data_IF_043534117694
#
_entry.id   IF_043534117694
#
_cell.length_a   1.000
_cell.length_b   1.000
_cell.length_c   1.000
_cell.angle_alpha   90.00
_cell.angle_beta   90.00
_cell.angle_gamma   90.00
#
_symmetry.space_group_name_H-M   'P 1'
#
loop_
_entity.id
_entity.type
_entity.pdbx_description
1 polymer ?
#
# COMPACT_ATOMS: atom_id res chain seq x y z
N UNK A 1 -23.00 19.94 -4.28
CA UNK A 1 -23.94 19.97 -3.03
C UNK A 1 -25.29 19.97 -3.87
N UNK A 2 -26.62 18.63 -3.47
CA UNK A 2 -27.96 18.84 -3.60
C UNK A 2 -28.45 18.14 -2.62
N UNK A 3 -29.84 18.76 -2.07
CA UNK A 3 -30.57 18.22 -1.57
C UNK A 3 -31.62 17.49 -2.12
N UNK A 4 -31.70 16.26 -2.19
CA UNK A 4 -32.48 15.39 -2.44
C UNK A 4 -34.01 15.01 -1.79
N UNK A 5 -35.06 14.30 -1.85
CA UNK A 5 -36.49 14.07 -1.31
C UNK A 5 -35.85 13.16 -0.37
N UNK A 6 -36.75 13.95 1.06
CA UNK A 6 -36.77 13.11 2.32
C UNK A 6 -34.99 13.46 3.09
N UNK A 7 -35.06 14.72 2.66
CA UNK A 7 -33.71 15.81 3.36
C UNK A 7 -32.51 15.09 3.27
N UNK A 8 -32.17 14.50 2.49
CA UNK A 8 -30.72 13.51 2.24
C UNK A 8 -30.19 14.72 0.93
N UNK A 9 -29.14 14.86 2.05
CA UNK A 9 -28.28 15.80 1.17
C UNK A 9 -26.71 14.37 0.41
N UNK A 10 -26.98 15.12 -0.75
CA UNK A 10 -26.09 14.52 -2.16
C UNK A 10 -24.95 15.00 -2.25
N UNK A 11 -23.70 15.12 -2.35
CA UNK A 11 -22.60 15.60 -2.61
C UNK A 11 -21.74 15.18 -3.72
N UNK A 12 -21.01 15.33 -4.70
CA UNK A 12 -20.08 15.29 -5.34
C UNK A 12 -18.70 16.36 -5.31
N UNK A 13 -17.57 15.91 -5.22
CA UNK A 13 -16.59 16.70 -5.22
C UNK A 13 -15.37 15.85 -5.97
N UNK A 14 -14.90 16.80 -7.16
CA UNK A 14 -14.00 15.75 -7.82
C UNK A 14 -12.53 17.33 -8.10
N UNK A 15 -11.24 16.48 -7.53
CA UNK A 15 -10.07 17.03 -7.39
C UNK A 15 -8.78 17.19 -8.73
N UNK A 16 -8.49 17.54 -9.27
CA UNK A 16 -7.21 17.45 -9.61
C UNK A 16 -5.83 17.93 -9.65
N UNK A 17 -5.12 18.09 -9.42
CA UNK A 17 -3.53 18.73 -9.00
C UNK A 17 -2.79 18.46 -10.11
N UNK A 18 -2.13 19.32 -10.58
CA UNK A 18 -1.08 19.12 -11.32
C UNK A 18 0.68 19.47 -10.40
N UNK A 19 1.50 18.79 -10.32
CA UNK A 19 2.74 19.62 -9.61
C UNK A 19 3.49 19.34 -11.09
N UNK A 20 4.39 21.10 -11.14
CA UNK A 20 4.46 21.65 -12.99
C UNK A 20 6.11 20.65 -12.66
N UNK A 21 6.74 21.03 -11.63
CA UNK A 21 8.03 20.78 -11.62
C UNK A 21 8.80 20.33 -10.19
N UNK A 22 8.17 19.04 -9.98
CA UNK A 22 8.71 18.30 -8.54
C UNK A 22 9.97 17.86 -8.41
N UNK A 23 10.73 17.79 -7.73
CA UNK A 23 11.95 18.00 -6.76
C UNK A 23 12.32 16.03 -7.41
N UNK A 24 13.39 16.15 -7.56
CA UNK A 24 14.01 14.31 -7.26
C UNK A 24 15.77 14.28 -7.58
N UNK A 25 15.92 13.26 -6.67
CA UNK A 25 17.42 13.20 -6.13
C UNK A 25 17.93 12.09 -7.22
N UNK A 26 18.95 12.43 -8.19
CA UNK A 26 20.02 11.85 -8.98
C UNK A 26 21.07 11.62 -8.44
N UNK A 27 21.96 10.79 -8.95
CA UNK A 27 23.30 10.65 -8.62
C UNK A 27 24.12 11.00 -10.13
N UNK A 28 25.51 11.16 -10.25
CA UNK A 28 25.97 11.43 -11.41
C UNK A 28 27.43 10.40 -11.92
N UNK A 29 27.26 9.80 -10.51
CA UNK A 29 28.78 8.40 -11.02
C UNK A 29 27.87 7.65 -11.63
N UNK A 30 26.86 7.06 -11.38
CA UNK A 30 26.09 6.04 -12.29
C UNK A 30 24.96 6.41 -12.94
N UNK A 31 25.93 5.73 -14.02
CA UNK A 31 25.45 6.49 -15.72
C UNK A 31 25.22 5.75 -16.64
N UNK A 32 24.07 5.44 -17.92
CA UNK A 32 24.22 5.04 -18.95
C UNK A 32 24.92 5.51 -19.61
N UNK A 33 25.95 4.46 -20.76
CA UNK A 33 27.45 5.12 -21.66
C UNK A 33 26.67 5.31 -23.10
N UNK A 34 24.84 4.89 -22.83
CA UNK A 34 24.41 4.68 -24.39
C UNK A 34 24.46 3.69 -24.88
N UNK A 35 25.40 2.63 -24.56
CA UNK A 35 26.00 1.01 -25.25
C UNK A 35 25.80 0.20 -24.63
N UNK A 36 26.19 0.29 -23.28
CA UNK A 36 26.22 -0.95 -22.30
C UNK A 36 24.72 -1.91 -21.74
N UNK A 37 24.13 -2.58 -22.59
CA UNK A 37 22.96 -2.91 -22.35
C UNK A 37 22.80 -4.70 -21.19
N UNK A 38 21.80 -5.44 -20.63
CA UNK A 38 21.67 -6.47 -19.98
C UNK A 38 20.65 -7.24 -20.56
N UNK A 39 20.81 -8.21 -21.28
CA UNK A 39 19.51 -9.10 -21.38
C UNK A 39 19.56 -10.31 -20.61
N UNK A 40 18.24 -9.67 -19.59
CA UNK A 40 17.68 -10.85 -19.48
C UNK A 40 16.94 -11.78 -19.53
N UNK A 41 16.00 -12.10 -20.36
CA UNK A 41 15.28 -12.78 -21.39
C UNK A 41 15.39 -12.09 -22.51
N UNK A 42 14.87 -13.10 -23.40
CA UNK A 42 14.55 -12.40 -24.95
C UNK A 42 13.97 -11.41 -25.23
N UNK A 43 12.96 -11.12 -24.06
CA UNK A 43 11.93 -10.11 -24.44
C UNK A 43 12.34 -8.63 -22.93
N UNK A 44 13.60 -9.43 -22.18
CA UNK A 44 13.90 -8.17 -21.20
C UNK A 44 15.15 -7.49 -21.56
N UNK A 45 15.42 -6.29 -22.16
CA UNK A 45 16.69 -5.82 -22.35
C UNK A 45 16.88 -4.45 -21.59
N UNK A 46 17.93 -4.36 -20.95
CA UNK A 46 18.09 -3.24 -20.16
C UNK A 46 19.32 -2.42 -20.25
N UNK A 47 19.10 -1.16 -19.97
CA UNK A 47 20.62 -0.20 -19.85
C UNK A 47 21.35 -1.15 -18.64
N UNK A 48 22.69 -1.34 -18.85
CA UNK A 48 23.57 -1.33 -17.81
C UNK A 48 24.40 -0.42 -17.65
N UNK A 49 24.74 -0.17 -16.41
CA UNK A 49 25.25 1.37 -15.42
C UNK A 49 26.47 1.07 -15.47
N UNK A 50 27.30 2.50 -15.68
CA UNK A 50 28.49 2.57 -15.72
C UNK A 50 28.72 2.98 -14.25
N UNK A 51 30.20 2.96 -13.34
CA UNK A 51 30.05 4.02 -12.31
C UNK A 51 31.37 4.58 -12.37
N UNK A 52 31.63 5.66 -12.09
CA UNK A 52 32.60 6.29 -12.50
C UNK A 52 33.91 6.23 -11.66
N UNK A 53 33.13 5.92 -10.26
CA UNK A 53 33.60 6.70 -8.74
C UNK A 53 33.13 5.45 -8.08
N UNK A 54 33.45 4.55 -7.24
CA UNK A 54 32.82 3.60 -6.03
C UNK A 54 32.49 4.41 -4.86
N UNK A 55 33.33 5.20 -4.65
CA UNK A 55 34.31 5.66 -3.38
C UNK A 55 33.42 7.25 -2.87
N UNK A 56 32.76 7.83 -3.77
CA UNK A 56 31.48 8.54 -3.90
C UNK A 56 31.00 8.73 -4.54
N UNK A 57 29.93 9.15 -3.75
CA UNK A 57 28.29 9.32 -4.32
C UNK A 57 27.65 10.99 -4.45
N UNK A 58 28.25 11.51 -5.44
CA UNK A 58 27.68 12.56 -5.33
C UNK A 58 25.93 12.76 -5.73
N UNK A 59 25.05 13.45 -5.12
CA UNK A 59 23.83 13.79 -5.03
C UNK A 59 22.92 14.99 -5.47
N UNK A 60 22.13 15.11 -6.75
CA UNK A 60 21.97 16.66 -7.38
C UNK A 60 20.48 16.33 -7.50
N UNK A 61 20.31 17.47 -6.44
CA UNK A 61 18.48 17.70 -6.46
C UNK A 61 18.49 18.55 -8.06
N UNK A 62 17.23 17.69 -8.39
CA UNK A 62 16.71 18.26 -10.19
C UNK A 62 15.20 18.08 -9.98
N UNK A 63 14.99 19.00 -11.48
CA UNK A 63 13.51 18.92 -11.70
C UNK A 63 13.02 17.46 -12.32
N UNK A 64 11.92 16.60 -12.15
CA UNK A 64 11.93 15.61 -12.50
C UNK A 64 10.78 15.56 -14.22
N UNK A 65 10.34 16.45 -14.00
CA UNK A 65 9.10 16.69 -15.48
C UNK A 65 8.19 17.13 -15.03
N UNK A 66 7.09 16.86 -16.22
CA UNK A 66 5.60 17.59 -15.83
C UNK A 66 4.22 16.60 -15.86
N UNK A 67 4.64 15.71 -15.31
CA UNK A 67 3.50 14.20 -15.18
C UNK A 67 3.26 13.95 -13.94
N UNK A 68 3.32 14.84 -13.15
CA UNK A 68 3.01 14.18 -11.42
C UNK A 68 1.85 15.14 -11.38
N UNK A 69 0.66 14.29 -11.11
CA UNK A 69 -0.57 14.42 -10.72
C UNK A 69 -1.15 13.82 -9.36
N UNK A 70 -2.48 14.51 -8.90
CA UNK A 70 -3.47 14.21 -8.00
C UNK A 70 -4.39 13.59 -8.91
N UNK A 71 -5.99 12.55 -8.41
CA UNK A 71 -7.17 13.20 -9.18
C UNK A 71 -7.79 12.35 -7.86
N UNK A 72 -9.13 12.97 -7.53
CA UNK A 72 -9.69 12.40 -6.59
C UNK A 72 -11.06 12.58 -7.42
N UNK A 73 -12.13 12.12 -7.19
CA UNK A 73 -13.60 11.27 -7.15
C UNK A 73 -14.18 10.95 -5.84
N UNK A 74 -14.74 11.62 -5.30
CA UNK A 74 -15.79 11.28 -3.90
C UNK A 74 -17.08 11.60 -4.07
N UNK A 75 -18.17 10.73 -3.57
CA UNK A 75 -19.50 10.62 -3.35
C UNK A 75 -19.78 10.67 -1.98
N UNK A 76 -20.87 11.55 -1.41
CA UNK A 76 -21.50 11.44 -0.29
C UNK A 76 -23.02 11.72 0.00
N UNK A 77 -23.41 10.68 0.57
CA UNK A 77 -24.70 10.58 1.10
C UNK A 77 -24.53 11.41 2.51
N UNK A 78 -25.51 12.39 3.21
CA UNK A 78 -25.57 12.24 4.59
C UNK A 78 -27.01 12.88 4.86
N UNK A 79 -27.60 12.27 5.89
CA UNK A 79 -29.05 12.12 6.20
C UNK A 79 -29.22 12.15 7.91
N UNK A 80 -29.72 13.93 8.24
CA UNK A 80 -30.22 13.48 9.91
C UNK A 80 -31.82 13.66 9.55
N UNK A 81 -31.94 12.57 10.91
CA UNK A 81 -33.47 12.10 11.61
C UNK A 81 -33.47 12.88 12.70
N UNK A 82 -34.93 13.41 12.71
CA UNK A 82 -35.36 14.40 13.84
C UNK A 82 -35.58 13.83 15.30
N UNK A 83 -35.74 12.10 15.22
CA UNK A 83 -35.06 11.44 16.45
C UNK A 83 -34.20 11.25 17.10
N UNK A 84 -32.62 11.76 16.75
CA UNK A 84 -31.63 12.31 16.93
C UNK A 84 -30.76 10.63 16.31
N UNK A 85 -31.43 10.32 14.77
CA UNK A 85 -30.22 9.66 14.46
C UNK A 85 -29.49 10.18 13.19
N UNK A 86 -28.19 10.54 13.32
CA UNK A 86 -27.67 11.19 11.49
C UNK A 86 -26.27 10.00 10.92
N UNK A 87 -26.74 9.78 9.84
CA UNK A 87 -26.06 8.87 9.27
C UNK A 87 -25.22 9.47 7.60
N UNK A 88 -24.32 9.20 7.85
CA UNK A 88 -23.58 9.41 6.43
C UNK A 88 -22.75 8.55 5.96
N UNK A 89 -22.67 8.41 4.75
CA UNK A 89 -21.92 7.46 3.57
C UNK A 89 -20.94 8.00 2.99
N UNK A 90 -19.70 8.04 2.39
CA UNK A 90 -18.64 8.49 1.41
C UNK A 90 -17.70 7.76 0.83
N UNK A 91 -18.08 7.40 -0.36
CA UNK A 91 -16.83 7.04 -1.68
C UNK A 91 -15.89 7.82 -2.22
N UNK A 92 -14.32 7.36 -2.13
CA UNK A 92 -13.79 8.13 -2.65
C UNK A 92 -13.05 7.12 -3.55
N UNK A 93 -12.72 7.47 -5.09
CA UNK A 93 -12.21 6.83 -5.74
C UNK A 93 -10.30 8.06 -6.23
N UNK A 94 -9.51 7.31 -5.39
CA UNK A 94 -8.21 8.63 -5.91
C UNK A 94 -6.81 7.90 -6.01
N UNK A 95 -6.23 8.91 -7.14
CA UNK A 95 -4.64 8.25 -7.40
C UNK A 95 -4.01 9.64 -7.61
N UNK A 96 -2.74 8.99 -7.45
CA UNK A 96 -1.69 10.25 -7.31
C UNK A 96 -0.57 9.83 -8.62
N UNK A 97 0.43 9.80 -9.25
CA UNK A 97 1.41 10.11 -9.91
C UNK A 97 2.33 10.38 -9.50
N UNK A 98 3.43 10.14 -9.69
CA UNK A 98 4.60 10.82 -9.08
C UNK A 98 6.05 10.51 -9.45
N UNK A 99 7.14 10.77 -9.38
CA UNK A 99 8.69 10.97 -10.17
C UNK A 99 9.27 9.94 -8.12
N UNK A 100 8.80 9.82 -7.16
CA UNK A 100 9.42 9.52 -6.59
C UNK A 100 8.47 9.78 -5.26
N UNK A 101 8.18 8.84 -4.15
CA UNK A 101 7.63 9.51 -2.85
C UNK A 101 8.33 10.25 -1.88
N UNK A 102 9.51 10.26 -2.04
CA UNK A 102 10.30 11.23 -1.41
C UNK A 102 10.90 10.44 0.23
N UNK A 103 10.10 9.40 0.29
CA UNK A 103 10.51 8.74 1.73
C UNK A 103 11.71 8.30 1.84
N UNK A 104 12.12 9.03 3.51
CA UNK A 104 13.37 9.27 4.33
C UNK A 104 13.49 11.11 4.47
N UNK A 105 14.64 10.71 5.50
CA UNK A 105 15.24 12.05 6.09
C UNK A 105 16.28 12.57 5.52
N UNK A 106 17.40 11.19 4.85
CA UNK A 106 18.27 11.51 3.74
C UNK A 106 18.40 11.55 2.67
N UNK A 107 19.05 12.30 2.00
CA UNK A 107 19.54 11.89 0.39
C UNK A 107 19.54 11.08 -0.23
N UNK A 108 20.54 9.92 0.63
CA UNK A 108 20.70 8.98 0.12
C UNK A 108 18.97 7.80 -0.05
N UNK A 109 18.06 8.51 0.83
CA UNK A 109 16.76 7.18 1.09
C UNK A 109 16.07 7.95 0.21
N UNK A 110 15.81 9.53 0.09
CA UNK A 110 15.15 9.76 -1.13
C UNK A 110 15.41 9.89 -2.60
N UNK A 111 16.13 8.90 -2.87
CA UNK A 111 17.72 8.62 -4.21
C UNK A 111 16.92 7.13 -4.66
N UNK A 112 16.49 6.45 -3.48
CA UNK A 112 16.43 4.81 -3.56
C UNK A 112 15.40 4.46 -2.90
N UNK A 113 14.76 4.95 -1.95
CA UNK A 113 13.06 3.81 -1.70
C UNK A 113 12.24 4.77 -2.53
N UNK A 114 11.22 3.72 -2.86
CA UNK A 114 10.23 3.50 -3.60
C UNK A 114 10.40 4.55 -5.21
N UNK A 115 11.56 4.09 -5.67
CA UNK A 115 12.16 4.83 -7.12
C UNK A 115 12.15 3.85 -8.03
N UNK A 116 10.94 2.78 -7.83
CA UNK A 116 11.40 1.80 -8.65
C UNK A 116 11.38 1.53 -10.17
N UNK A 117 12.09 1.56 -10.94
CA UNK A 117 12.28 1.87 -12.49
C UNK A 117 12.59 0.12 -12.97
N UNK A 118 12.34 0.26 -14.29
CA UNK A 118 13.03 -0.23 -15.18
C UNK A 118 14.39 -0.90 -15.13
N UNK A 119 15.57 0.64 -15.61
CA UNK A 119 16.08 0.68 -15.63
C UNK A 119 17.38 0.85 -14.72
N UNK A 120 17.40 2.86 -14.30
CA UNK A 120 18.01 3.22 -13.22
C UNK A 120 17.11 3.64 -12.45
N UNK A 121 17.23 4.56 -10.85
CA UNK A 121 17.25 5.34 -10.17
C UNK A 121 17.28 6.92 -10.89
N UNK A 122 17.79 7.14 -11.84
CA UNK A 122 18.41 8.13 -12.36
C UNK A 122 17.24 8.50 -13.39
N UNK A 123 16.27 7.53 -13.73
CA UNK A 123 15.16 7.49 -14.47
C UNK A 123 13.81 8.02 -14.30
N UNK A 124 13.53 9.41 -14.53
CA UNK A 124 12.62 9.83 -14.30
C UNK A 124 11.35 9.81 -14.77
N UNK A 125 11.26 8.11 -14.52
CA UNK A 125 9.49 7.33 -14.79
C UNK A 125 8.85 7.84 -13.81
N UNK A 126 7.74 7.72 -14.27
CA UNK A 126 6.48 8.18 -13.75
C UNK A 126 6.04 6.95 -13.00
N UNK A 127 5.01 7.23 -12.01
CA UNK A 127 4.28 5.97 -11.10
C UNK A 127 3.55 6.13 -10.47
N UNK A 128 2.55 5.08 -9.56
CA UNK A 128 2.02 5.11 -8.75
C UNK A 128 2.48 5.85 -7.33
N UNK A 129 1.53 6.65 -6.72
CA UNK A 129 2.03 6.78 -5.51
C UNK A 129 1.74 5.89 -4.49
N UNK A 130 2.32 5.81 -3.48
CA UNK A 130 1.82 4.60 -2.23
C UNK A 130 1.40 5.17 -1.28
N UNK A 131 1.22 6.08 -1.02
CA UNK A 131 0.52 7.29 0.20
C UNK A 131 -0.89 7.49 -0.21
N UNK A 132 -1.62 7.19 -1.07
CA UNK A 132 -2.63 7.48 -1.63
C UNK A 132 -3.64 6.32 -1.63
N UNK A 133 -4.64 6.25 -1.32
CA UNK A 133 -5.57 4.84 -1.06
C UNK A 133 -6.67 4.98 -2.06
N UNK A 134 -6.36 3.84 -3.47
CA UNK A 134 -7.10 3.93 -4.41
C UNK A 134 -8.67 4.07 -3.94
N UNK A 135 -9.15 3.20 -3.21
CA UNK A 135 -10.86 3.02 -2.47
C UNK A 135 -10.58 3.51 -1.32
N UNK A 136 -11.37 4.32 -1.22
CA UNK A 136 -11.91 4.26 0.89
C UNK A 136 -13.38 4.48 0.71
N UNK A 137 -14.32 4.07 1.57
CA UNK A 137 -15.48 3.73 1.67
C UNK A 137 -15.62 4.10 3.57
N UNK A 138 -15.97 5.09 3.86
CA UNK A 138 -16.44 5.81 5.05
C UNK A 138 -18.01 5.61 5.31
N UNK A 139 -18.51 5.19 6.35
CA UNK A 139 -19.63 5.06 6.49
C UNK A 139 -19.96 5.42 8.02
N UNK A 140 -20.56 6.44 8.78
CA UNK A 140 -20.73 7.03 9.97
C UNK A 140 -22.17 6.75 10.71
N UNK A 141 -22.58 5.84 11.70
CA UNK A 141 -23.77 6.61 12.33
C UNK A 141 -23.76 6.64 13.53
N UNK A 142 -24.45 8.19 13.98
CA UNK A 142 -24.50 8.18 15.44
C UNK A 142 -25.94 8.21 15.85
N UNK A 143 -26.31 8.07 17.08
CA UNK A 143 -27.83 8.40 18.04
C UNK A 143 -27.52 9.06 18.91
N UNK A 144 -28.18 10.48 19.48
CA UNK A 144 -27.75 10.74 20.25
C UNK A 144 -29.27 11.10 20.90
N UNK A 145 -29.82 10.96 22.32
CA UNK A 145 -30.73 11.63 23.10
C UNK A 145 -31.03 12.07 24.28
N UNK A 146 -30.91 13.02 24.60
CA UNK A 146 -31.31 13.15 26.08
C UNK A 146 -32.97 12.85 26.38
N UNK A 147 -32.90 12.49 27.78
CA UNK A 147 -33.88 11.80 28.20
C UNK A 147 -34.19 12.11 29.78
N UNK A 148 -35.23 12.11 30.12
CA UNK A 148 -35.76 12.48 31.91
C UNK A 148 -35.31 13.16 32.41
N UNK A 149 -34.98 14.40 31.48
CA UNK A 149 -33.81 15.58 31.78
C UNK A 149 -32.42 16.03 32.33
N UNK A 150 -32.43 14.13 33.16
CA UNK A 150 -30.66 13.93 33.80
C UNK A 150 -30.10 13.09 32.86
N UNK A 151 -30.46 12.56 32.10
CA UNK A 151 -29.52 11.68 31.07
C UNK A 151 -29.91 11.98 29.65
N UNK A 152 -28.37 11.41 29.26
CA UNK A 152 -28.48 11.89 27.43
C UNK A 152 -27.15 10.76 27.38
N UNK A 153 -27.84 9.81 26.78
CA UNK A 153 -27.03 8.64 25.56
C UNK A 153 -26.70 8.85 24.55
N UNK A 154 -25.03 8.56 23.95
CA UNK A 154 -25.02 8.93 22.72
C UNK A 154 -24.43 7.44 22.37
N UNK A 155 -24.54 6.45 21.02
CA UNK A 155 -24.13 5.87 20.38
C UNK A 155 -23.61 6.13 19.34
N UNK A 156 -21.87 5.88 19.00
CA UNK A 156 -21.29 5.90 17.60
C UNK A 156 -21.03 4.97 17.15
N UNK A 157 -20.90 4.36 15.42
CA UNK A 157 -20.20 3.61 14.55
C UNK A 157 -19.90 4.18 13.46
N UNK A 158 -18.43 3.40 13.48
CA UNK A 158 -17.53 4.12 12.29
C UNK A 158 -17.08 3.23 11.62
N UNK A 159 -17.77 2.73 9.80
CA UNK A 159 -16.86 1.72 9.05
C UNK A 159 -16.44 2.61 8.38
N UNK A 160 -14.84 2.20 8.74
CA UNK A 160 -13.91 2.27 7.30
C UNK A 160 -13.31 0.94 5.90
N UNK A 161 -13.68 0.97 5.09
CA UNK A 161 -12.91 -0.15 4.08
C UNK A 161 -11.96 0.69 3.25
N UNK A 162 -10.88 0.25 2.97
CA UNK A 162 -10.43 1.36 2.30
C UNK A 162 -8.79 0.09 1.56
N UNK A 163 -8.21 0.46 0.63
CA UNK A 163 -7.30 -0.42 -0.07
C UNK A 163 -5.99 -0.24 1.01
N UNK A 164 -5.57 -0.82 1.70
CA UNK A 164 -4.31 -0.60 3.06
C UNK A 164 -3.90 -2.02 3.85
N UNK A 165 -2.89 -1.96 3.74
CA UNK A 165 -1.59 -2.38 4.52
C UNK A 165 -0.79 -1.87 5.47
N UNK A 166 -0.41 -3.16 6.35
CA UNK A 166 0.41 -3.01 6.62
C UNK A 166 2.10 -3.33 6.51
N UNK A 167 2.45 -1.98 5.92
CA UNK A 167 3.85 -1.84 4.99
C UNK A 167 4.67 -0.57 5.53
N UNK A 168 5.24 -0.15 5.58
CA UNK A 168 5.99 1.38 6.22
C UNK A 168 6.21 2.14 4.68
N UNK A 169 6.71 1.08 3.85
CA UNK A 169 6.56 1.83 2.40
C UNK A 169 5.73 1.24 1.48
N UNK A 170 4.68 0.21 1.78
CA UNK A 170 3.91 0.24 0.69
C UNK A 170 2.76 -0.02 1.41
N UNK A 171 1.81 1.06 2.14
CA UNK A 171 0.86 1.27 2.53
C UNK A 171 -0.80 0.86 1.77
N UNK A 172 -0.74 1.26 0.57
CA UNK A 172 -1.72 1.30 -0.08
C UNK A 172 -1.34 0.40 -1.65
N UNK A 173 -0.30 0.39 -1.98
CA UNK A 173 0.09 -0.15 -2.96
C UNK A 173 1.61 -0.78 -2.79
N UNK A 174 2.22 -1.09 -3.50
CA UNK A 174 3.57 -1.96 -4.05
C UNK A 174 4.17 -2.03 -5.33
N UNK A 175 5.50 -2.03 -5.39
CA UNK A 175 5.92 -3.05 -7.05
C UNK A 175 6.39 -4.28 -6.85
N UNK A 176 6.61 -5.09 -8.12
CA UNK A 176 6.67 -6.32 -8.18
C UNK A 176 8.47 -6.28 -8.97
N UNK A 177 9.56 -6.30 -8.05
CA UNK A 177 10.89 -6.19 -8.57
C UNK A 177 11.64 -7.05 -8.65
N UNK A 178 12.93 -7.26 -8.85
CA UNK A 178 13.75 -8.23 -8.38
C UNK A 178 14.56 -7.91 -7.04
N UNK A 179 15.03 -9.29 -6.69
CA UNK A 179 15.43 -9.28 -5.33
C UNK A 179 17.23 -9.23 -5.99
N UNK A 180 17.66 -8.10 -5.76
CA UNK A 180 19.59 -7.60 -5.73
C UNK A 180 19.19 -6.88 -6.85
N UNK A 181 20.36 -6.00 -7.31
CA UNK A 181 20.74 -5.20 -8.30
C UNK A 181 20.99 -6.08 -10.07
N UNK A 182 20.20 -5.53 -10.92
CA UNK A 182 20.51 -6.11 -12.33
C UNK A 182 20.76 -5.49 -13.15
N UNK A 183 21.00 -4.34 -12.73
CA UNK A 183 21.40 -3.59 -13.64
C UNK A 183 23.03 -1.99 -13.64
N UNK A 184 23.37 -2.73 -12.66
CA UNK A 184 24.54 -2.43 -11.81
C UNK A 184 24.21 -0.49 -11.16
N UNK A 185 23.21 -0.27 -10.65
CA UNK A 185 22.49 1.03 -10.29
C UNK A 185 23.28 0.77 -8.34
N UNK A 186 23.28 1.93 -8.02
CA UNK A 186 23.54 2.17 -6.44
C UNK A 186 22.95 1.78 -5.46
N UNK A 187 22.68 1.06 -4.73
CA UNK A 187 22.41 0.40 -3.86
C UNK A 187 20.94 0.08 -4.61
N UNK A 188 20.83 -0.93 -5.66
CA UNK A 188 19.50 -1.17 -6.19
C UNK A 188 19.43 -2.15 -6.03
N UNK A 189 18.03 -2.69 -5.16
CA UNK A 189 17.11 -3.60 -5.62
C UNK A 189 15.89 -3.31 -5.89
N UNK A 190 15.75 -2.52 -7.24
CA UNK A 190 14.64 -1.72 -7.66
C UNK A 190 14.24 -1.75 -8.41
N UNK A 191 14.72 -2.94 -9.72
CA UNK A 191 14.42 -3.12 -10.89
C UNK A 191 13.25 -3.27 -10.92
N UNK A 192 11.69 -3.12 -12.09
CA UNK A 192 10.86 -3.85 -11.82
C UNK A 192 10.80 -4.77 -12.72
N UNK A 193 10.21 -5.88 -12.45
CA UNK A 193 9.99 -7.24 -13.06
C UNK A 193 9.34 -6.96 -14.11
N UNK A 194 9.87 -7.71 -15.05
CA UNK A 194 9.12 -7.96 -16.88
C UNK A 194 8.54 -9.54 -16.44
N UNK A 195 6.80 -9.52 -16.53
CA UNK A 195 6.05 -10.56 -16.50
C UNK A 195 6.16 -11.43 -17.72
N UNK A 196 6.55 -12.63 -17.97
CA UNK A 196 6.47 -13.68 -19.09
C UNK A 196 4.88 -13.20 -20.10
N UNK A 197 5.13 -13.30 -20.97
CA UNK A 197 3.78 -13.33 -21.27
C UNK A 197 2.59 -14.77 -21.52
N UNK A 198 3.76 -15.85 -21.34
CA UNK A 198 3.38 -17.10 -21.61
C UNK A 198 4.29 -17.96 -20.47
N UNK A 199 3.81 -19.28 -20.43
CA UNK A 199 4.59 -19.90 -19.43
C UNK A 199 5.41 -20.94 -20.57
N UNK A 200 5.59 -21.03 -21.92
CA UNK A 200 6.28 -21.50 -22.91
C UNK A 200 7.35 -20.45 -23.29
N UNK A 201 6.90 -18.98 -22.94
CA UNK A 201 7.87 -18.08 -22.77
C UNK A 201 9.12 -17.91 -21.77
N UNK A 202 8.78 -18.92 -20.67
CA UNK A 202 9.72 -18.80 -19.35
C UNK A 202 10.83 -20.20 -20.08
N UNK A 203 10.04 -21.24 -20.98
CA UNK A 203 11.54 -22.06 -21.75
C UNK A 203 12.77 -21.31 -22.31
N UNK A 204 12.82 -19.86 -22.64
CA UNK A 204 13.31 -19.29 -23.09
C UNK A 204 14.33 -18.75 -22.09
N UNK A 205 13.96 -18.53 -20.89
CA UNK A 205 14.50 -18.37 -19.17
C UNK A 205 15.58 -18.96 -18.69
N UNK A 206 16.23 -18.61 -18.76
CA UNK A 206 17.78 -19.74 -17.99
C UNK A 206 17.22 -19.10 -16.22
N UNK A 207 16.63 -20.68 -15.81
CA UNK A 207 16.75 -20.82 -14.63
C UNK A 207 17.78 -21.56 -13.80
N UNK A 208 18.28 -21.22 -12.87
CA UNK A 208 19.23 -22.63 -12.11
C UNK A 208 18.95 -22.70 -11.19
N UNK A 209 19.02 -24.51 -10.99
CA UNK A 209 18.82 -25.28 -9.65
C UNK A 209 19.09 -24.70 -8.35
N UNK A 210 18.53 -24.52 -7.20
CA UNK A 210 19.12 -24.23 -6.02
C UNK A 210 19.02 -25.32 -5.43
N UNK A 211 19.56 -25.12 -3.32
CA UNK A 211 19.57 -26.01 -2.35
C UNK A 211 18.57 -24.74 -1.08
N UNK A 212 17.73 -25.51 -0.75
CA UNK A 212 16.82 -24.65 0.19
C UNK A 212 16.91 -25.73 1.71
N UNK A 213 16.48 -25.34 2.81
CA UNK A 213 16.43 -26.16 4.18
C UNK A 213 14.55 -25.88 3.52
N UNK A 214 13.81 -27.52 4.14
CA UNK A 214 12.75 -27.21 4.31
C UNK A 214 12.28 -26.93 5.88
N UNK A 215 10.98 -26.82 5.98
CA UNK A 215 10.38 -26.78 7.78
C UNK A 215 10.56 -27.89 8.14
N UNK A 216 11.31 -29.30 7.51
CA UNK A 216 11.88 -30.37 8.42
C UNK A 216 13.38 -30.40 8.69
N UNK A 217 14.28 -29.09 7.87
CA UNK A 217 15.64 -29.12 8.56
C UNK A 217 16.30 -29.56 7.82
N UNK A 218 15.43 -30.17 6.88
CA UNK A 218 16.33 -31.10 5.35
C UNK A 218 16.54 -30.22 4.07
N UNK A 219 18.00 -30.40 3.25
CA UNK A 219 18.12 -29.91 2.35
C UNK A 219 17.10 -30.48 0.98
N UNK A 220 16.86 -29.78 0.12
CA UNK A 220 15.67 -30.16 -0.79
C UNK A 220 16.31 -28.93 -1.61
N UNK A 221 16.52 -29.61 -3.29
CA UNK A 221 16.67 -29.09 -4.24
C UNK A 221 15.29 -28.24 -4.91
N UNK A 222 15.87 -26.80 -5.28
CA UNK A 222 13.99 -26.54 -6.42
C UNK A 222 14.88 -26.10 -7.59
N UNK A 223 14.39 -27.39 -8.20
CA UNK A 223 15.04 -27.69 -9.53
C UNK A 223 14.49 -26.27 -10.88
N UNK A 224 15.13 -26.04 -11.49
CA UNK A 224 14.55 -25.03 -12.75
C UNK A 224 13.30 -25.44 -13.44
N UNK A 225 12.55 -26.32 -13.90
CA UNK A 225 11.79 -26.70 -13.64
C UNK A 225 10.27 -26.06 -12.79
N UNK A 226 10.23 -26.74 -11.87
CA UNK A 226 10.02 -26.36 -10.84
C UNK A 226 9.31 -24.77 -10.02
N UNK A 227 10.72 -23.57 -10.79
CA UNK A 227 10.43 -22.68 -10.70
C UNK A 227 9.89 -22.00 -11.22
N UNK A 228 10.05 -22.54 -12.74
CA UNK A 228 9.47 -21.97 -13.92
C UNK A 228 7.70 -22.21 -12.86
N UNK A 229 7.53 -23.74 -13.36
CA UNK A 229 5.98 -24.02 -13.18
C UNK A 229 5.43 -22.76 -11.59
N UNK A 230 6.07 -22.58 -11.16
CA UNK A 230 5.48 -22.06 -9.02
C UNK A 230 5.63 -20.55 -9.90
N UNK A 231 6.38 -20.06 -10.86
CA UNK A 231 6.43 -18.81 -10.99
C UNK A 231 5.36 -18.21 -11.51
N UNK A 232 4.83 -19.17 -12.84
CA UNK A 232 3.96 -19.07 -13.60
C UNK A 232 2.37 -18.92 -12.98
N UNK A 233 2.46 -20.03 -11.75
CA UNK A 233 1.24 -20.08 -10.85
C UNK A 233 1.26 -19.13 -10.08
N UNK A 234 2.19 -18.61 -9.49
CA UNK A 234 2.20 -17.55 -9.14
C UNK A 234 1.51 -16.22 -9.84
N UNK A 235 2.16 -15.46 -11.15
CA UNK A 235 1.29 -14.73 -11.95
C UNK A 235 0.42 -15.05 -11.81
N UNK A 236 -0.30 -16.14 -11.95
CA UNK A 236 -1.68 -16.65 -12.22
C UNK A 236 -2.63 -16.40 -11.31
N UNK A 237 -1.99 -16.49 -10.27
CA UNK A 237 -2.90 -16.42 -8.94
C UNK A 237 -2.98 -14.54 -9.03
N UNK A 238 -2.48 -13.82 -9.18
CA UNK A 238 -1.82 -12.52 -8.76
C UNK A 238 -3.02 -11.77 -9.27
N UNK A 239 -3.44 -10.71 -9.48
CA UNK A 239 -4.32 -10.05 -10.30
C UNK A 239 -4.02 -8.84 -11.19
N UNK A 240 -3.12 -8.32 -10.62
CA UNK A 240 -2.14 -7.54 -10.79
C UNK A 240 -0.93 -7.81 -12.04
N UNK A 241 -0.18 -8.82 -11.17
CA UNK A 241 0.61 -9.59 -12.84
C UNK A 241 0.02 -10.26 -13.24
N UNK A 242 -0.85 -11.08 -13.59
CA UNK A 242 -1.98 -12.24 -14.52
C UNK A 242 -2.18 -10.80 -15.93
N UNK A 243 -2.64 -9.04 -15.38
CA UNK A 243 -3.08 -8.58 -15.92
C UNK A 243 -1.58 -8.02 -17.09
N UNK A 244 -0.94 -7.87 -16.71
CA UNK A 244 0.89 -7.33 -17.16
C UNK A 244 1.62 -8.90 -17.68
N UNK A 245 0.89 -10.09 -17.88
CA UNK A 245 1.81 -10.77 -18.61
C UNK A 245 2.05 -9.79 -20.12
N UNK A 246 3.70 -10.25 -20.86
CA UNK A 246 4.32 -9.89 -21.62
C UNK A 246 4.51 -8.02 -21.46
N UNK A 247 4.40 -7.70 -20.74
CA UNK A 247 5.05 -6.13 -19.43
C UNK A 247 5.99 -6.19 -18.51
N UNK A 248 6.41 -5.15 -18.61
CA UNK A 248 7.06 -4.72 -17.25
C UNK A 248 5.58 -4.42 -16.27
N UNK A 249 6.23 -4.68 -14.65
CA UNK A 249 5.56 -4.36 -13.92
C UNK A 249 5.89 -2.84 -13.23
N UNK A 250 4.65 -1.70 -13.14
CA UNK A 250 4.74 -0.75 -12.92
C UNK A 250 4.98 -0.08 -11.68
N UNK A 251 5.60 0.94 -11.18
CA UNK A 251 5.87 1.18 -9.91
C UNK A 251 4.60 1.83 -9.17
N UNK A 252 4.26 1.03 -7.68
CA UNK A 252 2.74 0.89 -6.96
C UNK A 252 2.24 0.73 -7.81
N UNK A 253 2.45 0.10 -9.21
CA UNK A 253 1.28 -0.79 -9.84
C UNK A 253 -0.24 -1.62 -9.09
N UNK A 254 0.79 -2.31 -8.41
CA UNK A 254 -0.43 -3.36 -7.90
C UNK A 254 -0.98 -2.75 -6.18
N UNK A 255 -2.37 -3.09 -6.53
CA UNK A 255 -3.14 -2.27 -5.12
C UNK A 255 -2.69 -3.16 -3.88
N UNK A 256 -2.90 -3.11 -2.13
CA UNK A 256 -3.09 -3.61 -1.60
C UNK A 256 -4.38 -4.17 -1.29
N UNK A 257 -4.91 -5.20 -0.97
CA UNK A 257 -6.57 -5.52 -0.44
C UNK A 257 -6.96 -4.29 0.18
N UNK A 258 -8.52 -4.39 0.09
CA UNK A 258 -9.06 -4.16 1.23
C UNK A 258 -9.21 -4.19 2.63
N UNK A 259 -9.20 -2.90 3.58
CA UNK A 259 -8.82 -3.60 5.12
C UNK A 259 -9.97 -2.90 5.49
N UNK A 260 -10.71 -3.82 6.56
CA UNK A 260 -12.38 -3.22 6.85
C UNK A 260 -12.05 -3.17 8.19
N UNK A 261 -12.77 -1.50 8.70
CA UNK A 261 -12.22 -1.74 10.33
C UNK A 261 -13.55 -1.03 10.68
N UNK A 262 -13.98 -1.45 11.96
CA UNK A 262 -15.83 -0.77 12.88
C UNK A 262 -15.31 -0.86 13.58
N UNK A 263 -15.25 0.98 14.38
CA UNK A 263 -15.47 1.45 15.71
C UNK A 263 -16.75 1.78 16.02
N UNK A 264 -16.71 1.69 17.86
CA UNK A 264 -18.07 2.03 18.24
C UNK A 264 -17.54 3.12 19.14
N UNK A 265 -18.45 3.69 19.76
CA UNK A 265 -18.69 4.34 20.88
C UNK A 265 -19.71 4.44 21.42
N UNK A 266 -19.43 4.43 22.68
CA UNK A 266 -20.82 4.60 23.95
C UNK A 266 -20.78 5.41 24.54
N UNK A 267 -21.58 6.55 24.77
CA UNK A 267 -20.85 7.97 25.92
C UNK A 267 -22.53 7.69 26.74
N UNK A 268 -22.45 7.74 28.18
CA UNK A 268 -23.88 7.81 28.52
C UNK A 268 -23.70 9.61 29.59
N UNK A 269 -24.45 10.21 29.77
CA UNK A 269 -24.16 11.42 30.45
C UNK A 269 -24.91 11.47 31.52
N UNK A 270 -24.75 12.44 32.24
CA UNK A 270 -25.79 12.35 33.88
C UNK A 270 -25.46 14.10 33.86
N UNK A 271 -26.75 14.78 33.91
CA UNK A 271 -26.64 16.20 33.83
C UNK A 271 -27.27 16.41 35.88
N UNK A 272 -26.44 17.48 35.73
CA UNK A 272 -26.78 17.63 37.53
C UNK A 272 -26.69 19.61 37.03
N UNK A 273 -27.78 20.35 37.82
CA UNK A 273 -27.50 21.26 38.24
C UNK A 273 -26.96 22.02 39.31
N UNK A 274 -26.08 22.64 39.41
CA UNK A 274 -25.20 22.74 40.23
C UNK A 274 -24.66 24.59 40.70
N UNK A 275 -25.36 25.44 41.40
CA UNK A 275 -25.47 26.65 41.58
C UNK A 275 -25.78 27.04 40.42
N UNK A 276 -27.16 26.74 39.57
CA UNK A 276 -28.06 26.97 38.71
C UNK A 276 -26.92 26.94 37.47
N UNK A 277 -25.74 26.41 36.94
CA UNK A 277 -25.50 25.96 35.70
C UNK A 277 -25.41 24.23 35.81
N UNK A 278 -25.37 23.94 34.88
CA UNK A 278 -25.57 22.65 34.13
C UNK A 278 -24.25 21.70 33.97
N UNK A 279 -23.92 20.79 35.06
CA UNK A 279 -22.65 20.47 35.03
C UNK A 279 -22.93 19.00 34.65
N UNK A 280 -22.00 18.61 33.52
CA UNK A 280 -22.14 17.08 33.01
C UNK A 280 -21.32 16.09 33.89
N UNK A 281 -21.59 14.93 33.86
CA UNK A 281 -20.41 13.44 34.18
C UNK A 281 -20.97 12.52 33.45
N UNK A 282 -19.67 12.06 31.99
CA UNK A 282 -19.57 11.52 31.00
C UNK A 282 -19.08 10.27 31.30
N UNK A 283 -19.47 8.83 31.33
CA UNK A 283 -18.87 7.71 31.17
C UNK A 283 -18.95 7.30 29.81
N UNK A 284 -17.66 6.73 29.14
CA UNK A 284 -17.63 6.17 27.87
C UNK A 284 -16.99 4.92 27.65
N UNK A 285 -17.19 4.57 26.60
CA UNK A 285 -16.30 3.54 26.07
C UNK A 285 -16.52 3.38 24.60
N UNK A 286 -14.94 3.53 24.07
CA UNK A 286 -14.47 3.35 23.01
C UNK A 286 -14.04 1.93 22.64
N UNK A 287 -14.48 1.57 21.88
CA UNK A 287 -14.03 0.07 20.66
C UNK A 287 -13.26 0.54 19.26
N UNK A 288 -12.39 0.34 19.36
CA UNK A 288 -11.36 0.05 18.04
C UNK A 288 -11.66 -1.42 17.62
N UNK A 289 -11.83 -1.85 16.21
CA UNK A 289 -11.72 -2.45 15.56
C UNK A 289 -12.87 -3.89 16.19
N UNK A 290 -14.19 -2.86 16.71
CA UNK A 290 -14.86 -3.78 16.87
C UNK A 290 -15.24 -4.96 16.14
N UNK A 291 -15.45 -5.29 15.23
CA UNK A 291 -15.49 -6.55 14.31
C UNK A 291 -14.20 -7.42 14.47
N UNK A 292 -13.14 -7.19 14.98
CA UNK A 292 -12.33 -8.31 15.15
C UNK A 292 -12.24 -8.83 16.55
N UNK A 293 -13.03 -8.02 17.44
CA UNK A 293 -13.73 -8.82 19.20
C UNK A 293 -14.54 -9.69 18.86
N UNK A 294 -15.74 -9.06 17.77
CA UNK A 294 -16.76 -10.31 17.68
C UNK A 294 -15.81 -11.22 16.67
N UNK A 295 -15.10 -11.78 16.19
CA UNK A 295 -14.34 -12.43 14.76
C UNK A 295 -12.88 -12.09 15.15
N UNK A 296 -11.95 -12.65 15.84
CA UNK A 296 -10.42 -12.89 15.21
C UNK A 296 -10.71 -12.33 13.78
N UNK A 297 -11.02 -13.28 12.77
CA UNK A 297 -10.33 -13.30 11.62
C UNK A 297 -10.89 -11.75 10.98
N UNK A 298 -11.54 -11.27 11.53
CA UNK A 298 -11.91 -9.83 11.35
C UNK A 298 -10.82 -8.76 11.15
N UNK A 299 -11.11 -7.81 10.48
CA UNK A 299 -10.25 -6.24 10.77
C UNK A 299 -8.98 -6.70 10.94
N UNK A 300 -8.19 -7.39 10.74
CA UNK A 300 -7.05 -8.25 10.39
C UNK A 300 -6.60 -7.07 9.22
N UNK A 301 -5.53 -6.19 9.33
CA UNK A 301 -4.00 -5.81 8.07
C UNK A 301 -3.59 -6.95 7.31
N UNK A 302 -3.35 -6.73 6.15
CA UNK A 302 -2.36 -7.47 5.17
C UNK A 302 -1.23 -7.04 4.78
N UNK A 303 -0.64 -7.84 4.36
CA UNK A 303 0.82 -7.40 4.53
C UNK A 303 1.40 -8.52 3.22
N UNK A 304 2.36 -7.59 2.29
CA UNK A 304 2.68 -8.47 1.17
C UNK A 304 3.96 -9.51 1.31
N UNK A 305 3.36 -11.22 1.05
CA UNK A 305 4.30 -11.73 1.55
C UNK A 305 5.67 -11.81 1.03
N UNK A 306 5.88 -11.52 -0.10
CA UNK A 306 7.45 -10.78 -1.19
C UNK A 306 7.18 -10.21 -2.21
N UNK A 307 7.19 -8.83 -3.10
CA UNK A 307 7.18 -8.51 -3.98
C UNK A 307 8.81 -8.65 -4.82
N UNK A 308 9.29 -9.15 -4.38
CA UNK A 308 10.71 -9.45 -4.93
C UNK A 308 10.80 -10.73 -5.30
N UNK A 309 10.32 -11.14 -6.65
CA UNK A 309 9.99 -12.49 -7.36
C UNK A 309 10.88 -13.12 -7.60
N UNK A 310 12.19 -12.58 -8.52
CA UNK A 310 12.99 -12.90 -8.99
C UNK A 310 14.26 -12.71 -8.24
N UNK A 311 15.17 -13.65 -8.20
CA UNK A 311 17.01 -13.10 -7.68
C UNK A 311 17.56 -13.43 -9.38
N UNK A 312 18.44 -12.63 -9.93
CA UNK A 312 19.17 -12.66 -11.12
C UNK A 312 20.33 -12.87 -10.42
N UNK A 313 21.27 -14.35 -11.04
CA UNK A 313 22.50 -13.86 -10.65
C UNK A 313 23.51 -13.61 -12.03
N UNK A 314 24.64 -12.70 -11.98
CA UNK A 314 24.93 -12.10 -13.01
C UNK A 314 26.05 -12.46 -13.73
N UNK A 315 26.83 -13.41 -12.59
CA UNK A 315 27.91 -14.69 -13.04
C UNK A 315 27.09 -16.14 -13.72
N UNK A 316 26.23 -16.48 -13.33
CA UNK A 316 25.34 -17.45 -13.98
C UNK A 316 24.67 -17.45 -14.83
N UNK A 317 24.10 -15.96 -15.32
CA UNK A 317 23.29 -15.45 -16.05
C UNK A 317 22.03 -16.43 -16.32
N UNK A 318 21.45 -15.89 -14.42
CA UNK A 318 20.51 -17.47 -14.20
C UNK A 318 19.54 -16.85 -13.45
N UNK A 319 18.47 -16.90 -13.31
CA UNK A 319 17.22 -16.67 -12.79
C UNK A 319 17.02 -17.69 -11.43
N UNK A 320 16.63 -17.32 -10.38
CA UNK A 320 16.37 -18.13 -9.30
C UNK A 320 14.76 -17.35 -8.38
N UNK A 321 13.69 -17.86 -8.53
CA UNK A 321 11.98 -17.57 -8.02
C UNK A 321 12.45 -18.02 -6.48
N UNK A 322 12.23 -16.84 -6.25
CA UNK A 322 12.25 -16.64 -4.56
C UNK A 322 11.17 -17.42 -3.11
N UNK A 323 11.81 -17.41 -2.62
CA UNK A 323 10.54 -18.52 -1.60
C UNK A 323 10.34 -17.57 -0.17
N UNK A 324 9.26 -18.40 0.57
CA UNK A 324 9.10 -17.61 1.21
C UNK A 324 9.79 -18.05 2.77
N UNK A 325 11.23 -18.09 3.04
CA UNK A 325 11.76 -19.20 4.01
C UNK A 325 11.84 -20.33 3.13
N UNK A 326 11.36 -21.50 4.09
CA UNK A 326 11.13 -22.84 3.82
C UNK A 326 9.60 -23.17 2.60
N UNK A 327 9.12 -22.19 2.57
CA UNK A 327 7.74 -21.96 2.31
C UNK A 327 7.67 -21.86 0.64
N UNK A 328 7.09 -22.81 0.17
CA UNK A 328 6.81 -21.95 -1.57
C UNK A 328 6.32 -20.74 -1.22
N UNK A 329 6.54 -19.61 -2.39
CA UNK A 329 5.48 -18.50 -2.72
C UNK A 329 4.34 -18.91 -3.75
N UNK A 330 3.02 -18.96 -3.21
CA UNK A 330 1.75 -19.23 -3.32
C UNK A 330 0.70 -18.15 -3.85
N UNK A 331 1.40 -17.10 -2.80
CA UNK A 331 -0.12 -16.02 -2.46
C UNK A 331 0.77 -14.82 -2.12
N UNK A 332 0.10 -13.67 -2.96
CA UNK A 332 0.64 -12.40 -2.74
C UNK A 332 0.76 -11.67 -0.88
N UNK A 333 -0.75 -11.99 -0.16
CA UNK A 333 -0.69 -11.51 0.98
C UNK A 333 -0.71 -12.76 2.10
N UNK A 334 -0.71 -11.91 3.27
CA UNK A 334 -0.77 -12.63 4.29
C UNK A 334 -1.24 -12.09 5.83
N UNK A 335 -1.88 -12.36 6.59
CA UNK A 335 -2.63 -11.71 7.82
C UNK A 335 -1.59 -10.75 8.32
N UNK A 336 -1.38 -9.86 8.64
CA UNK A 336 -0.34 -8.99 9.94
C UNK A 336 -0.86 -9.11 11.01
N UNK A 337 -0.67 -10.29 12.06
CA UNK A 337 -1.15 -10.05 13.15
C UNK A 337 -0.05 -9.24 14.07
N UNK A 338 -0.78 -8.50 14.98
CA UNK A 338 0.14 -7.34 15.69
C UNK A 338 -1.08 -6.54 16.66
N UNK A 339 -0.72 -6.06 17.41
CA UNK A 339 -1.57 -5.05 18.14
C UNK A 339 -2.43 -4.19 17.78
N UNK A 340 -1.85 -3.35 15.66
CA UNK A 340 -2.17 -2.96 15.57
C UNK A 340 -3.57 -3.60 14.65
N UNK A 341 -3.54 -4.57 14.48
CA UNK A 341 -4.52 -5.72 13.81
C UNK A 341 -5.73 -5.84 14.77
N UNK A 342 -5.45 -5.70 15.83
CA UNK A 342 -6.32 -6.07 17.02
C UNK A 342 -7.09 -5.39 17.37
N UNK A 343 -8.63 -5.67 17.98
CA UNK A 343 -9.48 -4.93 19.14
C UNK A 343 -8.59 -3.82 20.19
N UNK A 344 -8.99 -2.93 20.79
CA UNK A 344 -9.06 -2.06 21.74
C UNK A 344 -10.07 -1.41 21.91
N UNK A 345 -10.01 -1.27 23.70
CA UNK A 345 -11.32 -1.20 24.30
C UNK A 345 -10.42 0.03 25.07
N UNK A 346 -11.62 1.18 25.77
CA UNK A 346 -10.91 2.49 26.61
C UNK A 346 -12.03 2.57 27.07
N UNK A 347 -11.85 2.60 28.17
CA UNK A 347 -12.98 3.46 28.92
C UNK A 347 -12.59 4.98 29.71
N UNK A 348 -13.45 5.98 29.77
CA UNK A 348 -13.39 7.15 29.76
C UNK A 348 -14.46 7.62 30.79
N UNK A 349 -14.02 8.44 32.19
CA UNK A 349 -14.78 9.64 32.52
C UNK A 349 -14.28 10.84 32.54
N UNK A 350 -15.33 11.37 31.74
CA UNK A 350 -15.15 13.41 32.43
C UNK A 350 -16.15 13.79 33.03
N UNK A 351 -15.92 14.83 33.46
CA UNK A 351 -16.53 15.69 33.91
C UNK A 351 -16.17 17.19 33.40
N UNK A 352 -17.79 17.47 32.99
CA UNK A 352 -17.78 18.55 32.27
C UNK A 352 -18.31 20.16 33.20
N UNK A 353 -17.84 20.85 33.32
CA UNK A 353 -18.75 22.67 34.19
C UNK A 353 -18.42 23.47 33.35
N UNK A 354 -20.06 24.09 33.24
CA UNK A 354 -19.98 25.35 32.35
C UNK A 354 -20.13 26.56 33.16
#
# INVERSE_FOLDING_TARGET
DVKLPYDINFSVEGIYSRDFNPSVVTTQNYYWDGKKTITLSPEDTRHYLTCSNKSVTPYLITNAGHKAHYESLTFSLAKKFDFGLDISASYTMAQAKSYGDGIGDQVTSAYKNNRYSVNAHNDKEIGFANYVAPNRLLITASYSKDYAKHFGTMVGLVYEGTNFGYDPYAATRFSYTFAGNVVNDYKGSNNLLYVPASREALDAWNFSDYIYTDAKKQKQTYTAEQQKDDFWNYINQDSYLKGRKGKYAERGGAKMPWHHQLDFKFAQNFYMNVAGQRNTLQFGVDIKNLANLLNSSWGLYKKVVNSSLLKYDSKKKSFQFQRNGSEALTKTFTNYTSFNSTYSIQFSIRYIFN
#
